data_IF_531083863727
#
_entry.id   IF_531083863727
#
_cell.length_a   1.000
_cell.length_b   1.000
_cell.length_c   1.000
_cell.angle_alpha   90.00
_cell.angle_beta   90.00
_cell.angle_gamma   90.00
#
_symmetry.space_group_name_H-M   'P 1'
#
loop_
_entity.id
_entity.type
_entity.pdbx_description
1 polymer ?
#
# COMPACT_ATOMS: atom_id res chain seq x y z
N UNK A 1 -24.38 -1.98 -2.37
CA UNK A 1 -25.13 -3.01 -2.74
C UNK A 1 -25.74 -2.82 -4.36
N UNK A 2 -26.90 -3.47 -4.68
CA UNK A 2 -27.68 -2.97 -5.97
C UNK A 2 -29.22 -2.93 -5.35
N UNK A 3 -30.14 -2.23 -5.66
CA UNK A 3 -31.30 -2.80 -5.23
C UNK A 3 -32.41 -2.00 -6.15
N UNK A 4 -33.24 -3.37 -6.57
CA UNK A 4 -34.28 -2.71 -7.68
C UNK A 4 -35.82 -2.97 -7.15
N UNK A 5 -36.55 -2.12 -7.30
CA UNK A 5 -38.14 -2.14 -6.98
C UNK A 5 -39.11 -2.14 -8.45
N UNK A 6 -39.87 -3.59 -8.33
CA UNK A 6 -40.50 -3.92 -9.36
C UNK A 6 -41.31 -2.02 -9.92
N UNK A 7 -41.98 -1.72 -8.78
CA UNK A 7 -42.65 -0.29 -9.22
C UNK A 7 -41.67 1.18 -10.05
N UNK A 8 -40.75 0.07 -9.20
CA UNK A 8 -39.06 1.38 -10.29
C UNK A 8 -38.34 2.00 -9.43
N UNK A 9 -37.05 2.19 -9.38
CA UNK A 9 -36.37 2.49 -8.54
C UNK A 9 -36.59 3.78 -7.42
N UNK A 10 -37.30 4.45 -7.77
CA UNK A 10 -37.93 5.54 -7.47
C UNK A 10 -39.02 5.69 -6.33
N UNK A 11 -39.27 4.06 -6.08
CA UNK A 11 -40.52 4.25 -5.07
C UNK A 11 -39.41 3.17 -3.84
N UNK A 12 -38.06 3.37 -3.82
CA UNK A 12 -37.43 2.89 -3.11
C UNK A 12 -37.15 4.22 -1.95
N UNK A 13 -37.97 4.05 -0.67
CA UNK A 13 -37.98 4.89 0.09
C UNK A 13 -36.76 4.86 1.21
N UNK A 14 -36.11 3.80 1.78
CA UNK A 14 -34.67 3.95 2.27
C UNK A 14 -34.35 2.59 2.70
N UNK A 15 -33.01 2.51 2.88
CA UNK A 15 -32.62 1.16 3.41
C UNK A 15 -32.47 1.43 5.16
N UNK A 16 -32.72 -0.32 6.04
CA UNK A 16 -32.59 -0.67 7.42
C UNK A 16 -31.11 -1.01 7.13
N UNK A 17 -30.23 -0.80 7.82
CA UNK A 17 -29.32 -2.00 8.35
C UNK A 17 -29.09 -2.05 9.76
N UNK A 18 -28.55 -3.26 10.06
CA UNK A 18 -28.25 -3.52 11.83
C UNK A 18 -26.80 -4.83 11.83
N UNK A 19 -26.25 -4.66 12.72
CA UNK A 19 -25.21 -5.37 13.04
C UNK A 19 -25.18 -6.33 14.10
N UNK A 20 -24.72 -7.15 13.97
CA UNK A 20 -24.48 -8.63 14.81
C UNK A 20 -25.61 -9.40 15.37
N UNK A 21 -27.04 -8.33 15.17
CA UNK A 21 -28.52 -9.02 15.42
C UNK A 21 -29.38 -8.35 14.86
N UNK A 22 -30.83 -8.21 14.60
CA UNK A 22 -31.82 -7.95 13.35
C UNK A 22 -32.67 -6.85 14.59
N UNK A 23 -32.42 -6.93 16.32
CA UNK A 23 -33.54 -5.93 17.08
C UNK A 23 -33.40 -4.76 17.02
N UNK A 24 -32.47 -3.86 16.47
CA UNK A 24 -32.62 -2.90 15.62
C UNK A 24 -31.92 -2.69 14.89
N UNK A 25 -32.61 -1.56 13.84
CA UNK A 25 -32.45 -0.99 12.50
C UNK A 25 -31.98 0.60 12.61
N UNK A 26 -31.53 0.77 11.80
CA UNK A 26 -30.48 2.01 11.12
C UNK A 26 -30.96 2.31 10.72
N UNK A 27 -31.45 3.57 9.60
CA UNK A 27 -32.12 3.86 8.75
C UNK A 27 -30.99 4.55 7.58
N UNK A 28 -30.92 4.38 6.50
CA UNK A 28 -29.69 4.83 5.50
C UNK A 28 -30.83 5.58 3.94
N UNK A 29 -30.81 6.35 3.79
CA UNK A 29 -31.64 6.92 2.64
C UNK A 29 -31.60 5.67 1.11
N UNK A 30 -32.74 5.93 1.07
CA UNK A 30 -32.89 5.45 -0.65
C UNK A 30 -32.11 4.94 -1.74
N UNK A 31 -31.64 6.40 -1.63
CA UNK A 31 -30.12 6.48 -3.19
C UNK A 31 -28.66 5.61 -2.62
N UNK A 32 -28.92 5.64 -1.51
CA UNK A 32 -27.51 4.99 -0.81
C UNK A 32 -27.29 4.08 -1.18
N UNK A 33 -26.16 2.99 -2.03
CA UNK A 33 -25.61 1.98 -2.32
C UNK A 33 -24.12 1.63 -1.79
N UNK A 34 -23.65 2.63 -1.36
CA UNK A 34 -22.53 1.93 -0.11
C UNK A 34 -22.28 2.61 1.47
N UNK A 35 -21.72 1.95 2.21
CA UNK A 35 -21.44 2.02 3.65
C UNK A 35 -20.04 2.07 4.06
N UNK A 36 -19.65 2.84 4.49
CA UNK A 36 -18.13 2.74 5.34
C UNK A 36 -18.70 2.46 6.96
N UNK A 37 -18.28 1.64 7.91
CA UNK A 37 -18.87 1.86 9.19
C UNK A 37 -17.92 2.09 10.00
N UNK A 38 -17.34 2.76 10.76
CA UNK A 38 -16.39 2.68 11.59
C UNK A 38 -16.59 2.52 13.32
N UNK A 39 -15.97 2.58 14.24
CA UNK A 39 -16.10 2.09 15.93
C UNK A 39 -17.53 3.03 16.04
N UNK A 40 -17.66 3.72 15.90
CA UNK A 40 -18.85 4.82 16.72
C UNK A 40 -19.81 4.49 15.63
N UNK A 41 -20.13 3.52 14.63
CA UNK A 41 -21.29 2.68 14.02
C UNK A 41 -21.11 1.44 14.70
N UNK A 42 -20.28 0.73 15.25
CA UNK A 42 -20.41 -0.13 16.64
C UNK A 42 -19.23 -1.36 16.30
N UNK A 43 -18.72 -1.15 14.96
CA UNK A 43 -17.54 -2.07 14.54
C UNK A 43 -16.49 -2.07 15.36
N UNK A 44 -16.30 -2.62 16.08
CA UNK A 44 -15.25 -3.12 16.91
C UNK A 44 -14.69 -4.60 16.81
N UNK A 45 -13.22 -4.98 17.62
CA UNK A 45 -12.45 -5.71 16.97
C UNK A 45 -13.60 -7.06 17.85
N UNK A 46 -13.70 -8.19 16.84
CA UNK A 46 -14.74 -9.78 16.97
C UNK A 46 -15.00 -9.41 15.83
N UNK A 47 -15.78 -10.83 15.85
CA UNK A 47 -16.69 -10.92 15.38
C UNK A 47 -18.40 -10.54 14.88
N UNK A 48 -18.70 -9.98 13.48
CA UNK A 48 -19.31 -9.18 13.34
C UNK A 48 -20.33 -9.89 12.07
N UNK A 49 -21.69 -9.32 12.09
CA UNK A 49 -22.59 -9.60 10.97
C UNK A 49 -23.47 -8.44 10.48
N UNK A 50 -23.12 -8.46 9.19
CA UNK A 50 -24.02 -7.30 8.65
C UNK A 50 -25.09 -7.77 7.93
N UNK A 51 -26.30 -6.74 8.28
CA UNK A 51 -27.87 -7.11 8.00
C UNK A 51 -28.32 -5.87 7.42
N UNK A 52 -28.95 -6.16 6.10
CA UNK A 52 -29.47 -5.35 4.94
C UNK A 52 -30.67 -5.67 4.65
N UNK A 53 -31.92 -4.33 4.66
CA UNK A 53 -33.26 -4.86 3.64
C UNK A 53 -33.91 -3.72 3.35
N UNK A 54 -34.46 -3.35 2.34
CA UNK A 54 -34.65 -1.73 1.39
C UNK A 54 -36.24 -1.72 2.14
N UNK A 55 -36.84 -0.97 1.93
CA UNK A 55 -38.23 -0.36 2.62
C UNK A 55 -38.49 0.57 1.17
N UNK A 56 -40.14 0.20 1.02
CA UNK A 56 -40.23 1.21 -0.22
C UNK A 56 -41.36 2.28 0.05
N UNK A 57 -41.88 2.96 -0.59
CA UNK A 57 -42.76 4.25 0.29
C UNK A 57 -44.21 3.33 0.48
N UNK A 58 -44.89 2.37 0.15
CA UNK A 58 -45.61 1.99 1.03
C UNK A 58 -45.58 0.99 2.40
N UNK A 59 -44.20 1.14 2.78
CA UNK A 59 -43.45 0.75 4.02
C UNK A 59 -43.28 -1.15 3.61
N UNK A 60 -43.41 -1.47 2.30
CA UNK A 60 -43.09 -3.11 2.33
C UNK A 60 -42.04 -3.27 2.36
N UNK A 61 -41.69 -4.21 2.83
CA UNK A 61 -40.17 -4.65 3.40
C UNK A 61 -39.48 -5.81 2.54
N UNK A 62 -38.61 -5.85 1.90
CA UNK A 62 -37.25 -6.89 1.36
C UNK A 62 -37.50 -8.06 2.47
N UNK A 63 -37.07 -9.18 1.72
CA UNK A 63 -35.99 -10.28 2.83
C UNK A 63 -35.07 -9.42 3.14
N UNK A 64 -34.34 -9.83 4.69
CA UNK A 64 -33.08 -9.30 4.71
C UNK A 64 -31.97 -10.29 4.40
N UNK A 65 -31.01 -9.59 3.96
CA UNK A 65 -29.77 -9.99 3.63
C UNK A 65 -28.61 -9.78 4.69
N UNK A 66 -27.84 -11.06 4.98
CA UNK A 66 -26.70 -10.71 6.12
C UNK A 66 -25.49 -10.81 5.17
N UNK A 67 -24.56 -10.53 5.76
CA UNK A 67 -23.14 -10.46 5.08
C UNK A 67 -22.21 -10.94 6.47
N UNK A 68 -21.56 -12.48 6.51
CA UNK A 68 -21.44 -13.58 5.78
C UNK A 68 -23.14 -13.88 5.50
N UNK A 69 -23.23 -14.50 3.94
CA UNK A 69 -24.33 -15.61 3.91
C UNK A 69 -24.54 -16.51 4.69
N UNK A 70 -23.64 -17.18 4.97
CA UNK A 70 -22.88 -18.21 5.89
C UNK A 70 -23.60 -18.20 7.17
N UNK A 71 -25.01 -18.16 7.82
CA UNK A 71 -24.90 -17.65 9.43
C UNK A 71 -23.79 -18.39 10.42
N UNK A 72 -23.20 -19.58 9.68
CA UNK A 72 -22.39 -19.99 10.88
C UNK A 72 -20.63 -19.29 10.40
N UNK A 73 -20.57 -17.80 9.69
CA UNK A 73 -19.40 -17.17 9.46
C UNK A 73 -20.00 -15.86 9.92
N UNK A 74 -18.50 -15.07 10.21
CA UNK A 74 -18.74 -13.94 10.42
C UNK A 74 -17.37 -12.79 9.77
N UNK A 75 -17.28 -11.84 9.79
CA UNK A 75 -16.68 -10.84 9.52
C UNK A 75 -15.65 -10.41 10.55
N UNK A 76 -14.80 -11.01 11.20
CA UNK A 76 -13.33 -10.96 11.87
C UNK A 76 -12.79 -9.76 11.69
N UNK A 77 -13.36 -8.75 12.49
CA UNK A 77 -12.73 -7.18 12.68
C UNK A 77 -11.31 -7.17 13.68
N UNK A 78 -10.05 -6.95 12.95
CA UNK A 78 -9.18 -6.66 13.88
C UNK A 78 -8.77 -4.93 14.18
N UNK A 79 -8.19 -4.22 15.00
CA UNK A 79 -7.95 -2.99 15.57
C UNK A 79 -6.62 -2.98 14.69
N UNK A 80 -6.43 -1.88 13.98
CA UNK A 80 -4.93 -1.63 13.81
C UNK A 80 -4.14 -1.51 14.36
N UNK A 81 -3.08 -2.34 14.70
CA UNK A 81 -1.91 -1.87 15.30
C UNK A 81 -0.91 -0.98 15.19
N UNK A 82 -1.01 -0.31 15.55
CA UNK A 82 -0.25 1.28 15.52
C UNK A 82 -0.54 2.19 14.06
N UNK A 83 -0.06 3.15 13.38
CA UNK A 83 0.24 4.29 12.63
C UNK A 83 0.54 3.50 11.32
N UNK A 84 1.16 2.11 11.40
CA UNK A 84 2.44 1.81 10.67
C UNK A 84 1.62 0.82 9.99
N UNK A 85 1.11 0.22 8.25
CA UNK A 85 0.99 -0.71 7.67
C UNK A 85 2.09 -1.36 7.17
N UNK A 86 2.38 -2.57 7.47
CA UNK A 86 3.11 -3.53 6.38
C UNK A 86 2.40 -4.39 5.50
N UNK A 87 2.61 -4.12 3.94
CA UNK A 87 1.50 -5.08 3.12
C UNK A 87 2.48 -6.25 2.32
N UNK A 88 2.25 -6.82 2.19
CA UNK A 88 3.15 -8.15 1.96
C UNK A 88 1.93 -8.66 0.84
N UNK A 89 2.65 -7.72 -0.47
CA UNK A 89 2.26 -8.78 -1.75
C UNK A 89 3.11 -9.22 -2.95
N UNK A 90 3.72 -9.86 -2.44
CA UNK A 90 5.00 -11.44 -2.50
C UNK A 90 4.32 -12.10 -2.86
N UNK A 91 4.36 -12.92 -4.21
CA UNK A 91 3.41 -14.29 -4.39
C UNK A 91 3.89 -15.45 -4.02
N UNK A 92 5.16 -15.48 -3.86
CA UNK A 92 5.56 -16.66 -3.65
C UNK A 92 6.79 -16.70 -2.38
N UNK A 93 6.55 -17.00 -1.28
CA UNK A 93 8.07 -17.17 -0.53
C UNK A 93 8.49 -18.12 -0.05
N UNK A 94 10.01 -19.10 -0.66
CA UNK A 94 10.45 -20.07 -0.64
C UNK A 94 12.04 -20.08 0.02
N UNK A 95 12.25 -21.23 0.16
CA UNK A 95 13.82 -20.94 0.95
C UNK A 95 14.79 -20.80 -0.65
N UNK A 96 14.27 -20.72 -1.78
CA UNK A 96 15.01 -20.13 -3.23
C UNK A 96 15.16 -18.53 -3.38
N UNK A 97 13.40 -18.26 -2.97
CA UNK A 97 12.91 -16.84 -3.68
C UNK A 97 13.55 -16.27 -2.49
N UNK A 98 13.09 -16.98 -0.95
CA UNK A 98 13.80 -15.72 0.24
C UNK A 98 12.25 -15.60 0.77
N UNK A 99 12.21 -15.33 1.89
CA UNK A 99 11.18 -14.36 3.17
C UNK A 99 11.35 -13.55 3.45
N UNK A 100 11.04 -12.63 2.30
CA UNK A 100 10.69 -10.75 2.53
C UNK A 100 9.83 -10.19 3.60
N UNK A 101 8.71 -11.50 3.96
CA UNK A 101 8.21 -11.11 5.07
C UNK A 101 8.92 -10.91 6.44
N UNK A 102 9.53 -11.92 6.79
CA UNK A 102 10.91 -12.09 7.69
C UNK A 102 11.00 -10.68 8.08
N UNK A 103 11.55 -10.72 6.81
CA UNK A 103 12.93 -9.18 6.60
C UNK A 103 12.09 -7.98 7.54
N UNK A 104 11.07 -7.88 6.79
CA UNK A 104 10.46 -6.73 6.76
C UNK A 104 9.65 -6.49 8.77
N UNK A 105 9.29 -7.30 8.64
CA UNK A 105 8.79 -7.53 10.09
C UNK A 105 9.68 -7.33 10.99
N UNK A 106 10.96 -7.80 10.44
CA UNK A 106 11.74 -7.99 11.71
C UNK A 106 12.35 -6.76 11.69
N UNK A 107 12.72 -5.84 10.70
CA UNK A 107 13.07 -4.60 10.31
C UNK A 107 12.22 -3.76 11.21
N UNK A 108 11.47 -3.77 10.74
CA UNK A 108 10.18 -2.37 11.75
C UNK A 108 9.70 -3.03 12.47
N UNK A 109 9.98 -4.11 13.38
CA UNK A 109 10.02 -4.47 14.77
C UNK A 109 11.33 -3.46 15.16
N UNK A 110 12.07 -4.02 14.56
CA UNK A 110 13.71 -3.28 15.46
C UNK A 110 13.76 -1.57 15.33
N UNK A 111 13.27 -1.36 14.27
CA UNK A 111 12.87 0.44 14.10
C UNK A 111 11.59 0.85 14.75
N UNK A 112 10.65 0.49 15.19
CA UNK A 112 9.93 0.85 15.45
C UNK A 112 9.31 0.63 17.29
N UNK A 113 9.78 -0.73 17.70
CA UNK A 113 9.50 -1.15 19.24
C UNK A 113 10.47 0.17 20.14
N UNK A 114 11.92 0.42 19.74
CA UNK A 114 12.55 1.43 20.30
C UNK A 114 11.67 2.70 20.87
N UNK A 115 10.61 2.92 19.57
CA UNK A 115 10.05 4.39 20.00
C UNK A 115 8.80 4.27 20.44
N UNK A 116 8.53 2.82 20.93
CA UNK A 116 6.93 2.37 21.34
C UNK A 116 6.11 2.32 20.45
N UNK A 117 6.43 1.91 19.37
CA UNK A 117 5.64 2.01 17.66
C UNK A 117 5.24 0.79 17.92
N UNK A 118 4.17 0.45 17.10
CA UNK A 118 3.96 -0.80 16.41
C UNK A 118 3.28 -0.37 15.02
N UNK A 119 3.47 -2.04 14.15
CA UNK A 119 2.78 -2.16 12.87
C UNK A 119 1.79 -3.17 12.52
N UNK A 120 0.96 -3.18 12.22
CA UNK A 120 -0.21 -3.87 11.27
C UNK A 120 0.23 -4.84 9.95
N UNK A 121 0.56 -5.52 10.08
CA UNK A 121 0.59 -6.60 9.03
C UNK A 121 -0.14 -7.10 7.95
N UNK A 122 -0.47 -7.25 7.13
CA UNK A 122 -1.14 -7.18 5.89
C UNK A 122 -0.91 -8.30 4.83
N UNK A 123 -1.26 -9.62 4.67
CA UNK A 123 -0.91 -10.12 3.50
C UNK A 123 -2.04 -9.79 2.28
N UNK A 124 -2.05 -9.19 1.95
CA UNK A 124 -2.62 -9.35 0.74
C UNK A 124 -2.81 -10.05 -1.06
N UNK A 125 -1.69 -10.81 -0.75
CA UNK A 125 -1.74 -12.50 -2.15
C UNK A 125 -2.61 -13.07 -1.22
N UNK A 126 -3.60 -13.10 -0.09
CA UNK A 126 -3.95 -13.76 0.71
C UNK A 126 -4.91 -13.64 1.05
N UNK A 127 -5.20 -12.12 1.09
CA UNK A 127 -6.13 -11.51 2.04
C UNK A 127 -6.57 -9.81 0.94
N UNK A 128 -6.59 -10.28 -0.38
CA UNK A 128 -7.26 -8.86 -1.20
C UNK A 128 -8.61 -8.36 -0.88
N UNK A 129 -9.11 -7.32 -0.81
CA UNK A 129 -10.18 -6.97 -0.50
C UNK A 129 -11.10 -7.14 -1.55
N UNK A 130 -12.59 -7.05 -1.68
CA UNK A 130 -13.23 -8.06 -2.80
C UNK A 130 -13.48 -6.53 -4.01
N UNK A 131 -13.13 -4.90 -3.47
CA UNK A 131 -13.34 -4.06 -4.11
C UNK A 131 -12.45 -2.77 -3.52
N UNK A 132 -11.59 -2.42 -4.74
CA UNK A 132 -11.02 -0.80 -4.66
C UNK A 132 -11.26 0.15 -3.79
N UNK A 133 -12.51 0.26 -3.21
CA UNK A 133 -13.01 1.27 -2.43
C UNK A 133 -13.14 0.61 -0.67
N UNK A 134 -12.55 -0.93 -0.24
CA UNK A 134 -12.52 -1.30 0.55
C UNK A 134 -10.81 -1.05 0.86
N UNK A 135 -10.30 -1.48 -0.47
CA UNK A 135 -8.49 -1.67 -0.56
C UNK A 135 -8.50 -0.17 -0.13
N UNK A 136 -8.87 1.25 -0.40
CA UNK A 136 -8.69 2.83 -0.42
C UNK A 136 -8.78 2.83 1.52
N UNK A 137 -10.42 2.78 1.58
CA UNK A 137 -10.78 3.27 3.13
C UNK A 137 -9.25 2.25 4.20
N UNK A 138 -8.91 1.12 4.17
CA UNK A 138 -7.94 0.34 4.57
C UNK A 138 -7.04 1.16 4.88
N UNK A 139 -6.34 1.51 3.44
CA UNK A 139 -4.86 2.58 3.88
C UNK A 139 -5.11 3.50 4.14
N UNK A 140 -6.57 4.28 4.47
CA UNK A 140 -6.32 5.26 4.83
C UNK A 140 -6.75 5.35 6.91
N UNK A 141 -6.67 3.82 7.70
CA UNK A 141 -6.57 3.95 8.40
C UNK A 141 -5.15 4.19 9.13
N UNK A 142 -4.20 4.23 8.30
CA UNK A 142 -2.95 4.35 8.28
C UNK A 142 -2.42 5.56 8.22
N UNK A 143 -1.38 6.08 9.06
CA UNK A 143 -0.52 7.14 8.46
C UNK A 143 0.95 6.83 7.72
N UNK A 144 1.59 5.66 7.89
CA UNK A 144 2.43 5.33 7.01
C UNK A 144 2.30 3.65 6.48
N UNK A 145 2.65 3.57 5.59
CA UNK A 145 2.62 2.35 4.16
C UNK A 145 4.11 1.56 4.02
N UNK A 146 4.22 0.96 4.23
CA UNK A 146 5.69 0.19 3.39
C UNK A 146 4.80 -1.07 2.91
N UNK A 147 4.95 -0.76 1.82
CA UNK A 147 4.31 -2.29 0.27
C UNK A 147 5.53 -2.76 -0.36
N UNK A 148 6.18 -3.77 -0.13
CA UNK A 148 7.06 -4.63 -1.10
C UNK A 148 6.15 -5.56 -1.44
N UNK A 149 6.73 -5.96 -2.50
CA UNK A 149 5.99 -7.13 -3.92
C UNK A 149 7.02 -7.33 -4.96
N UNK A 150 7.03 -8.28 -5.87
CA UNK A 150 7.82 -8.89 -6.41
C UNK A 150 7.67 -8.58 -7.74
N UNK A 151 7.51 -9.59 -8.44
CA UNK A 151 6.70 -8.63 -10.29
C UNK A 151 5.68 -8.03 -10.55
N UNK A 152 5.64 -6.78 -11.27
CA UNK A 152 4.47 -6.67 -11.70
C UNK A 152 3.10 -7.34 -12.84
N UNK A 153 2.50 -7.93 -12.99
CA UNK A 153 1.96 -8.36 -14.18
C UNK A 153 0.98 -7.42 -14.73
N UNK A 154 0.53 -7.88 -16.01
CA UNK A 154 -0.28 -6.62 -16.93
C UNK A 154 -1.73 -6.43 -16.31
N UNK A 155 -2.28 -7.50 -15.45
CA UNK A 155 -3.93 -7.54 -15.18
C UNK A 155 -3.75 -7.58 -13.38
N UNK A 156 -2.51 -7.21 -12.91
CA UNK A 156 -2.61 -7.16 -11.33
C UNK A 156 -3.51 -6.20 -10.58
N UNK A 157 -4.79 -7.33 -10.00
CA UNK A 157 -5.94 -6.28 -9.56
C UNK A 157 -4.88 -5.38 -7.98
N UNK A 158 -3.75 -5.74 -7.41
CA UNK A 158 -3.46 -4.86 -6.60
C UNK A 158 -2.84 -3.71 -6.75
N UNK A 159 -2.17 -3.93 -8.45
CA UNK A 159 -1.89 -2.65 -8.47
C UNK A 159 -2.89 -1.50 -9.71
N UNK A 160 -4.21 -2.40 -9.95
CA UNK A 160 -4.93 -1.30 -10.43
C UNK A 160 -6.11 -1.01 -9.29
N UNK A 161 -6.13 -1.52 -7.88
CA UNK A 161 -6.51 -0.59 -6.83
C UNK A 161 -5.92 0.08 -6.21
N UNK A 162 -4.17 0.17 -6.49
CA UNK A 162 -3.20 1.25 -5.86
C UNK A 162 -3.25 2.18 -6.98
N UNK A 163 -3.57 2.17 -8.56
CA UNK A 163 -3.71 3.46 -9.23
C UNK A 163 -4.90 4.61 -8.69
N UNK A 164 -6.00 3.86 -7.83
CA UNK A 164 -7.18 4.50 -7.29
C UNK A 164 -6.87 5.17 -5.66
N UNK A 165 -6.15 4.39 -5.09
CA UNK A 165 -5.87 4.20 -3.77
C UNK A 165 -4.56 5.04 -3.49
N UNK A 166 -3.39 4.46 -3.89
CA UNK A 166 -2.33 5.42 -3.66
C UNK A 166 -2.60 6.91 -3.59
N UNK A 167 -3.11 7.64 -4.88
CA UNK A 167 -3.30 8.94 -4.84
C UNK A 167 -4.22 9.53 -3.82
N UNK A 168 -5.13 9.03 -3.17
CA UNK A 168 -6.19 8.88 -2.45
C UNK A 168 -5.24 9.56 -1.14
N UNK A 169 -4.75 8.41 -0.85
CA UNK A 169 -4.17 7.88 0.24
C UNK A 169 -3.16 8.93 0.70
N UNK A 170 -2.38 9.50 -0.28
CA UNK A 170 -1.09 10.83 0.11
C UNK A 170 -1.83 11.88 -0.15
N UNK A 171 -3.07 12.05 -1.02
CA UNK A 171 -4.09 13.55 -0.60
C UNK A 171 -4.46 13.66 0.78
N UNK A 172 -4.61 12.19 1.72
CA UNK A 172 -5.02 12.47 3.22
C UNK A 172 -3.40 12.80 4.24
N UNK A 173 -2.68 13.16 3.53
CA UNK A 173 -1.40 12.88 4.59
C UNK A 173 -0.48 11.92 4.64
N UNK A 174 -1.22 10.67 4.06
CA UNK A 174 -0.48 9.45 4.09
C UNK A 174 1.27 9.15 3.48
N UNK A 175 1.92 8.48 3.94
CA UNK A 175 2.97 8.31 3.55
C UNK A 175 3.49 6.98 3.05
N UNK A 176 4.03 6.70 2.34
CA UNK A 176 4.07 5.55 0.88
C UNK A 176 6.00 5.24 1.10
N UNK A 177 6.20 3.84 1.27
CA UNK A 177 7.56 3.66 0.95
C UNK A 177 6.84 2.29 -0.33
N UNK A 178 7.18 2.34 -1.54
CA UNK A 178 6.99 1.50 -2.50
C UNK A 178 8.66 0.85 -2.99
N UNK A 179 8.48 -0.89 -2.85
CA UNK A 179 9.27 -1.31 -3.05
C UNK A 179 9.06 -2.36 -4.17
N UNK A 180 9.33 -2.36 -5.37
CA UNK A 180 9.05 -3.28 -7.08
C UNK A 180 10.12 -3.61 -7.87
N UNK A 181 10.04 -4.45 -7.97
CA UNK A 181 11.08 -4.84 -9.00
C UNK A 181 10.16 -4.80 -10.46
N UNK A 182 10.64 -3.44 -11.79
CA UNK A 182 10.12 -3.35 -12.41
C UNK A 182 10.16 -4.57 -13.99
N UNK A 183 9.05 -4.67 -14.70
CA UNK A 183 9.23 -5.47 -15.65
C UNK A 183 8.58 -4.86 -16.91
N UNK A 184 8.76 -4.68 -18.03
CA UNK A 184 8.62 -3.59 -19.13
C UNK A 184 6.94 -4.52 -19.72
N UNK A 185 6.31 -5.24 -18.92
CA UNK A 185 4.89 -6.30 -19.30
C UNK A 185 3.97 -5.66 -17.98
N UNK A 186 3.65 -4.18 -17.42
CA UNK A 186 2.64 -3.94 -16.84
C UNK A 186 1.80 -3.16 -17.77
N UNK A 187 0.10 -3.56 -17.53
CA UNK A 187 -0.85 -2.98 -18.60
C UNK A 187 -0.71 -1.15 -17.94
N UNK A 188 -2.49 -0.85 -18.88
CA UNK A 188 -2.24 0.69 -18.85
C UNK A 188 -3.38 0.50 -17.86
N UNK A 189 -3.85 -0.33 -17.25
CA UNK A 189 -4.65 -0.17 -15.72
C UNK A 189 -3.76 -0.92 -14.78
N UNK A 190 -3.46 -0.47 -13.96
CA UNK A 190 -2.62 -0.95 -12.99
C UNK A 190 -1.22 0.06 -13.52
N UNK A 191 -1.02 0.64 -13.98
CA UNK A 191 0.38 1.29 -14.58
C UNK A 191 0.92 2.21 -13.35
N UNK A 192 2.06 1.36 -12.40
CA UNK A 192 2.84 2.01 -11.43
C UNK A 192 3.36 3.27 -11.72
N UNK A 193 3.86 3.44 -12.91
CA UNK A 193 3.95 4.91 -13.27
C UNK A 193 3.36 5.82 -12.88
N UNK A 194 2.08 5.60 -13.09
CA UNK A 194 0.97 6.39 -13.06
C UNK A 194 0.58 7.29 -11.91
N UNK A 195 1.09 6.33 -10.38
CA UNK A 195 1.04 6.72 -9.52
C UNK A 195 2.32 7.07 -8.70
N UNK A 196 3.08 6.48 -9.05
CA UNK A 196 5.18 6.48 -9.04
C UNK A 196 5.59 8.21 -8.84
N UNK A 197 6.64 8.30 -8.16
CA UNK A 197 7.49 9.38 -8.76
C UNK A 197 8.75 8.99 -10.33
N UNK A 198 8.03 8.03 -10.98
CA UNK A 198 8.66 7.85 -11.96
C UNK A 198 7.86 8.12 -13.39
N UNK A 199 8.68 8.36 -14.31
CA UNK A 199 8.82 9.24 -15.19
C UNK A 199 8.36 8.42 -16.83
N UNK A 200 9.42 7.43 -16.64
CA UNK A 200 9.69 6.65 -17.61
C UNK A 200 10.95 5.70 -17.07
N UNK A 201 10.88 4.63 -17.46
CA UNK A 201 11.86 3.47 -17.42
C UNK A 201 13.38 3.63 -18.06
N UNK A 202 14.83 3.33 -17.62
CA UNK A 202 15.65 3.55 -18.07
C UNK A 202 16.14 2.18 -18.61
N UNK A 203 17.70 2.15 -18.67
CA UNK A 203 18.39 0.64 -18.67
C UNK A 203 17.94 -0.27 -18.10
N UNK A 204 17.46 -1.17 -18.74
CA UNK A 204 17.20 -2.74 -18.40
C UNK A 204 19.02 -3.71 -18.17
N UNK A 205 19.08 -4.20 -16.55
CA UNK A 205 19.80 -5.08 -15.90
C UNK A 205 19.33 -6.03 -16.07
N UNK A 206 20.20 -6.59 -16.67
CA UNK A 206 19.92 -8.27 -16.36
C UNK A 206 19.80 -8.72 -15.34
N UNK A 207 21.38 -8.72 -14.48
CA UNK A 207 21.95 -8.76 -13.35
C UNK A 207 22.71 -7.61 -12.78
N UNK A 208 21.96 -7.70 -11.62
CA UNK A 208 23.30 -6.71 -10.28
C UNK A 208 23.73 -7.72 -9.43
N UNK A 209 24.87 -7.71 -9.54
CA UNK A 209 25.35 -8.42 -8.41
C UNK A 209 25.68 -8.40 -7.11
N UNK A 210 26.05 -9.06 -6.31
CA UNK A 210 26.54 -9.65 -4.92
C UNK A 210 27.51 -8.14 -4.56
N UNK A 211 27.44 -7.49 -4.00
CA UNK A 211 28.30 -6.30 -3.63
C UNK A 211 28.63 -4.94 -4.50
N UNK A 212 27.58 -5.17 -5.49
CA UNK A 212 26.94 -3.90 -6.15
C UNK A 212 26.42 -2.98 -5.23
N UNK A 213 26.81 -1.57 -5.12
CA UNK A 213 27.51 -0.54 -4.27
C UNK A 213 26.16 0.67 -5.11
N UNK A 214 25.60 0.87 -4.28
CA UNK A 214 24.39 1.61 -3.91
C UNK A 214 25.12 2.79 -3.68
N UNK A 215 25.11 3.78 -4.07
CA UNK A 215 25.60 5.56 -3.05
C UNK A 215 24.25 6.47 -3.17
N UNK A 216 24.22 7.12 -1.86
CA UNK A 216 23.42 8.39 -2.00
C UNK A 216 23.79 9.40 -2.59
N UNK A 217 22.64 9.81 -3.20
CA UNK A 217 22.66 10.83 -5.07
C UNK A 217 23.02 12.05 -3.32
N UNK A 218 23.74 13.12 -4.22
CA UNK A 218 24.40 14.34 -3.84
C UNK A 218 23.25 14.83 -3.92
N UNK A 219 22.47 15.25 -4.87
CA UNK A 219 20.84 16.01 -5.09
C UNK A 219 20.16 15.81 -3.83
N UNK A 220 20.01 14.49 -3.31
CA UNK A 220 19.07 14.26 -2.16
C UNK A 220 19.46 14.97 -0.77
N UNK A 221 20.34 14.84 -0.71
CA UNK A 221 21.47 15.92 0.13
C UNK A 221 21.44 17.07 0.28
N UNK A 222 21.60 18.28 -0.97
CA UNK A 222 21.26 19.27 -1.54
C UNK A 222 19.94 19.65 -1.26
N UNK A 223 18.97 18.79 -1.68
CA UNK A 223 17.47 19.07 -1.40
C UNK A 223 16.87 19.18 0.08
N UNK A 224 17.61 18.32 1.25
CA UNK A 224 17.30 18.03 2.19
C UNK A 224 18.52 18.24 3.04
N UNK A 225 19.07 19.31 3.30
CA UNK A 225 20.38 19.56 3.86
C UNK A 225 20.43 19.04 5.54
N UNK A 226 19.21 19.17 6.22
CA UNK A 226 18.95 19.02 7.67
C UNK A 226 19.29 17.20 8.05
N UNK A 227 19.14 16.77 6.96
CA UNK A 227 18.63 15.53 7.35
C UNK A 227 20.20 14.58 7.38
N UNK A 228 20.00 13.51 7.91
CA UNK A 228 20.88 12.61 8.46
C UNK A 228 22.03 11.96 7.22
N UNK A 229 22.40 11.73 7.33
CA UNK A 229 23.82 11.01 5.64
C UNK A 229 23.04 9.91 5.79
N UNK A 230 22.54 9.07 4.40
CA UNK A 230 22.14 8.30 3.62
C UNK A 230 23.11 7.33 4.02
N UNK A 231 22.81 6.19 4.57
CA UNK A 231 24.32 4.98 4.59
C UNK A 231 24.50 4.42 2.85
N UNK A 232 25.85 4.47 2.47
CA UNK A 232 26.14 3.41 1.68
C UNK A 232 25.64 2.10 1.66
N UNK A 233 24.39 1.73 0.59
CA UNK A 233 24.05 0.43 0.28
C UNK A 233 24.36 -0.69 -0.34
N UNK A 234 24.64 -1.78 -0.08
CA UNK A 234 25.07 -3.15 -0.90
C UNK A 234 24.25 -3.93 -1.54
N UNK A 235 24.22 -4.92 -2.55
CA UNK A 235 23.42 -6.07 -2.99
C UNK A 235 23.48 -7.39 -2.06
N UNK A 236 23.21 -7.89 -0.96
CA UNK A 236 23.38 -9.05 -0.66
C UNK A 236 23.19 -10.20 -1.02
N UNK A 237 22.64 -10.42 -2.55
CA UNK A 237 22.36 -11.43 -3.45
C UNK A 237 21.80 -10.89 -4.80
N UNK A 238 22.20 -11.75 -5.78
CA UNK A 238 21.88 -11.58 -7.54
C UNK A 238 20.73 -10.86 -7.81
N UNK A 239 20.35 -9.80 -7.89
CA UNK A 239 18.68 -9.43 -8.07
C UNK A 239 18.86 -9.66 -10.07
N UNK A 240 18.24 -10.17 -10.04
CA UNK A 240 17.78 -10.73 -11.77
C UNK A 240 16.39 -9.66 -12.43
N UNK A 241 16.87 -8.73 -13.37
CA UNK A 241 15.93 -8.18 -14.57
C UNK A 241 15.96 -7.22 -13.78
N UNK A 242 16.27 -6.18 -13.31
CA UNK A 242 15.96 -4.93 -12.62
C UNK A 242 16.09 -3.33 -13.94
N UNK A 243 15.46 -2.62 -13.63
CA UNK A 243 15.44 -1.53 -14.66
C UNK A 243 15.61 -0.23 -14.19
N UNK A 244 16.37 0.98 -14.29
CA UNK A 244 16.69 1.73 -13.81
C UNK A 244 15.37 2.75 -14.10
N UNK A 245 15.05 3.44 -13.35
CA UNK A 245 14.49 5.02 -13.22
C UNK A 245 14.76 6.33 -13.81
N UNK A 246 14.06 6.56 -14.38
CA UNK A 246 13.40 8.00 -14.70
C UNK A 246 12.56 8.69 -13.88
N UNK A 247 13.51 10.33 -13.18
CA UNK A 247 12.47 10.49 -11.88
C UNK A 247 11.54 11.61 -12.68
N UNK A 248 10.07 11.86 -11.77
CA UNK A 248 9.18 13.20 -12.56
C UNK A 248 10.48 14.42 -12.27
N UNK A 249 9.91 15.27 -12.64
CA UNK A 249 10.31 16.28 -12.75
C UNK A 249 10.55 16.97 -11.26
N UNK A 250 9.70 16.60 -10.07
CA UNK A 250 9.64 17.04 -8.91
C UNK A 250 9.48 15.80 -7.93
N UNK A 251 10.34 14.77 -8.58
CA UNK A 251 11.24 13.86 -7.75
C UNK A 251 12.56 14.10 -7.16
N UNK A 252 12.87 13.68 -6.16
CA UNK A 252 14.32 13.98 -5.67
C UNK A 252 14.88 12.19 -5.90
N UNK A 253 16.03 12.32 -6.77
CA UNK A 253 16.62 11.17 -6.98
C UNK A 253 17.37 10.61 -5.21
N UNK A 254 17.52 9.21 -4.66
CA UNK A 254 17.74 9.26 -3.38
C UNK A 254 19.15 8.37 -3.58
N UNK A 255 19.19 7.36 -4.45
CA UNK A 255 20.53 6.64 -4.14
C UNK A 255 20.57 6.38 -5.87
N UNK A 256 21.67 6.07 -6.22
CA UNK A 256 22.17 5.63 -8.24
C UNK A 256 23.19 4.22 -7.35
N UNK A 257 22.76 3.56 -8.60
CA UNK A 257 23.64 2.20 -8.40
C UNK A 257 25.15 2.06 -8.88
N UNK A 258 26.25 2.29 -8.55
CA UNK A 258 27.54 2.25 -9.21
C UNK A 258 27.68 1.02 -10.08
N UNK A 259 27.51 1.44 -11.55
CA UNK A 259 27.45 0.43 -12.63
C UNK A 259 28.64 0.14 -13.13
N UNK A 260 29.27 -1.02 -12.72
CA UNK A 260 30.95 -1.22 -13.02
C UNK A 260 31.12 -1.48 -14.65
N UNK A 261 30.04 -1.46 -15.41
CA UNK A 261 29.95 -1.53 -16.78
C UNK A 261 29.71 0.18 -17.78
N UNK A 262 29.77 1.13 -16.73
CA UNK A 262 29.63 2.24 -17.50
C UNK A 262 30.11 3.06 -16.37
N UNK A 263 30.26 4.56 -17.04
CA UNK A 263 30.22 5.41 -16.58
C UNK A 263 28.78 6.67 -15.99
N UNK A 264 27.54 5.96 -16.44
CA UNK A 264 26.42 6.04 -16.18
C UNK A 264 25.83 5.77 -14.69
N UNK A 265 25.42 6.51 -13.45
CA UNK A 265 25.12 5.97 -12.46
C UNK A 265 23.34 6.04 -12.50
N UNK A 266 22.56 4.77 -13.02
CA UNK A 266 21.50 4.58 -13.02
C UNK A 266 20.55 5.14 -11.76
N UNK A 267 19.93 5.33 -11.79
CA UNK A 267 18.91 5.60 -10.67
C UNK A 267 17.77 4.66 -9.91
N UNK A 268 17.75 4.43 -9.02
CA UNK A 268 16.55 2.87 -8.46
C UNK A 268 15.94 3.62 -6.94
N UNK A 269 16.37 5.01 -6.38
CA UNK A 269 15.48 4.92 -5.48
C UNK A 269 15.08 6.27 -5.31
N UNK A 270 13.81 6.63 -5.61
CA UNK A 270 13.78 8.07 -5.61
C UNK A 270 12.39 8.75 -4.46
N UNK A 271 12.60 10.03 -4.13
CA UNK A 271 11.75 10.56 -3.74
C UNK A 271 10.74 11.21 -4.42
N UNK A 272 9.04 11.16 -3.85
CA UNK A 272 8.28 11.80 -4.88
C UNK A 272 7.31 12.75 -4.16
N UNK A 273 7.83 14.32 -4.55
CA UNK A 273 6.50 14.95 -3.73
C UNK A 273 5.02 14.78 -4.19
N UNK A 274 4.28 15.04 -3.55
CA UNK A 274 2.97 15.25 -4.21
C UNK A 274 2.66 16.04 -4.56
N UNK A 275 1.95 15.80 -5.61
CA UNK A 275 1.65 17.13 -6.45
C UNK A 275 0.30 17.85 -5.78
N UNK A 276 -0.18 17.56 -5.08
CA UNK A 276 -1.62 17.98 -4.79
C UNK A 276 -0.74 18.99 -3.00
N UNK A 277 0.04 18.59 -2.28
CA UNK A 277 0.00 18.95 -0.96
C UNK A 277 1.46 19.52 -0.72
N UNK A 278 2.81 19.31 -2.08
CA UNK A 278 3.61 19.89 -1.62
C UNK A 278 4.80 18.76 -1.09
N UNK A 279 4.06 17.77 -0.36
CA UNK A 279 5.31 17.28 0.68
C UNK A 279 5.69 16.48 0.19
N UNK A 280 7.27 15.38 0.42
CA UNK A 280 7.81 14.68 -0.21
C UNK A 280 7.02 13.45 0.73
N UNK A 281 6.19 12.82 0.58
CA UNK A 281 5.59 11.50 1.38
C UNK A 281 5.79 9.81 0.39
N UNK A 282 6.70 9.92 -0.57
CA UNK A 282 6.55 8.52 -1.36
C UNK A 282 8.12 8.47 -1.41
N UNK A 283 8.45 7.43 -1.23
CA UNK A 283 9.65 6.97 -1.20
C UNK A 283 9.55 5.70 -2.28
N UNK A 284 10.03 5.79 -3.60
CA UNK A 284 9.87 4.18 -4.30
C UNK A 284 11.64 4.00 -4.76
N UNK A 285 11.50 2.45 -4.78
CA UNK A 285 12.68 1.51 -5.28
C UNK A 285 12.31 0.52 -5.98
N UNK A 286 12.97 1.19 -7.47
CA UNK A 286 13.03 -0.03 -8.32
C UNK A 286 13.62 -1.36 -8.38
N UNK A 287 14.42 -1.52 -7.60
CA UNK A 287 15.23 -2.28 -6.50
C UNK A 287 14.61 -3.00 -5.45
N UNK A 288 14.35 -4.22 -5.13
CA UNK A 288 13.65 -4.48 -4.33
C UNK A 288 14.63 -4.41 -2.75
N UNK A 289 13.93 -3.36 -1.74
CA UNK A 289 15.01 -3.02 -0.90
C UNK A 289 15.63 -3.99 0.49
N UNK A 290 14.63 -4.79 0.21
CA UNK A 290 15.18 -6.62 0.74
C UNK A 290 17.02 -6.80 0.24
N UNK A 291 17.00 -6.62 -0.99
CA UNK A 291 18.02 -6.69 -1.37
C UNK A 291 19.28 -6.17 -0.93
N UNK A 292 19.32 -5.27 -0.77
CA UNK A 292 20.18 -3.77 -0.44
C UNK A 292 20.82 -4.18 0.97
N UNK A 293 20.52 -5.14 1.48
CA UNK A 293 21.14 -5.31 3.01
C UNK A 293 23.16 -6.17 3.26
N UNK A 294 23.26 -5.71 1.89
CA UNK A 294 24.85 -6.84 1.72
C UNK A 294 26.14 -5.91 2.77
N UNK A 295 25.54 -4.57 3.45
CA UNK A 295 26.16 -3.98 4.07
C UNK A 295 25.71 -3.95 6.22
N UNK A 296 24.77 -4.63 6.16
CA UNK A 296 24.13 -4.45 7.06
C UNK A 296 23.33 -3.60 8.02
N UNK A 297 23.61 -2.31 6.82
CA UNK A 297 22.64 -1.27 7.39
C UNK A 297 21.58 -0.57 7.27
N UNK A 298 20.71 -1.76 6.70
CA UNK A 298 19.25 -1.12 5.85
C UNK A 298 18.20 -0.78 6.77
N UNK A 299 18.27 -1.31 7.91
CA UNK A 299 17.64 -0.66 8.98
C UNK A 299 17.88 0.90 9.41
N UNK A 300 19.34 1.45 9.48
CA UNK A 300 19.47 2.44 9.22
C UNK A 300 18.89 3.77 8.70
N UNK A 301 18.99 3.12 6.71
CA UNK A 301 18.27 4.03 6.05
C UNK A 301 16.82 4.09 6.72
N UNK A 302 15.91 3.06 6.77
CA UNK A 302 14.87 2.94 7.35
C UNK A 302 14.38 3.48 8.81
N UNK A 303 15.31 3.78 9.35
CA UNK A 303 15.28 4.44 10.75
C UNK A 303 15.37 5.77 10.14
N UNK A 304 15.69 6.42 9.23
CA UNK A 304 16.25 8.01 8.79
C UNK A 304 15.08 7.85 8.11
N UNK A 305 14.10 7.21 6.79
CA UNK A 305 13.23 7.32 5.99
C UNK A 305 12.26 7.80 7.01
N UNK A 306 11.83 7.05 7.77
CA UNK A 306 10.77 6.72 9.10
C UNK A 306 10.60 7.69 9.79
N UNK A 307 11.47 8.25 10.52
CA UNK A 307 11.74 8.90 11.23
C UNK A 307 11.81 10.19 11.14
N UNK A 308 12.92 10.55 10.21
CA UNK A 308 13.54 11.96 9.58
C UNK A 308 12.51 12.36 8.60
N UNK A 309 12.70 11.55 7.52
CA UNK A 309 12.35 12.27 6.34
C UNK A 309 10.81 12.18 6.13
N UNK A 310 10.15 11.35 6.58
CA UNK A 310 8.81 11.46 7.13
C UNK A 310 8.49 11.77 7.87
N UNK A 311 9.00 12.62 9.48
CA UNK A 311 9.20 12.71 10.49
C UNK A 311 8.45 11.79 11.18
N UNK A 312 7.80 12.98 12.54
CA UNK A 312 7.22 11.86 13.73
C UNK A 312 5.70 12.11 13.50
#
# INVERSE_FOLDING_TARGET
>A
WVASDPDGDATIDHFEYALDDTSSWIELPGTRRSLNLDANQGIVPGDHAFYLRVVDIAGAKSPILRMPEDPARDWHVKAPQGRYLLIDDFEAETNTVGRPDAFYRGMLTDVLTPLGESFTYWNIEEQFPSSTMQFTETLKLFDRVIWYTDLIQVSDAHFIAAQIAIPQFRANGGKLILTVQFNRNFGQQGDPLAFSPVDSLGRSFNFILTNSAYNPDPVFANTFPDMPPLPALSVSNIVVGSIALKPKANSVPMYRYDDPGSTDDPLFILAGQNDNTGEYDFIFSGTPLHYLRGNGNLNEFFTIVLRDFFGQ
#
